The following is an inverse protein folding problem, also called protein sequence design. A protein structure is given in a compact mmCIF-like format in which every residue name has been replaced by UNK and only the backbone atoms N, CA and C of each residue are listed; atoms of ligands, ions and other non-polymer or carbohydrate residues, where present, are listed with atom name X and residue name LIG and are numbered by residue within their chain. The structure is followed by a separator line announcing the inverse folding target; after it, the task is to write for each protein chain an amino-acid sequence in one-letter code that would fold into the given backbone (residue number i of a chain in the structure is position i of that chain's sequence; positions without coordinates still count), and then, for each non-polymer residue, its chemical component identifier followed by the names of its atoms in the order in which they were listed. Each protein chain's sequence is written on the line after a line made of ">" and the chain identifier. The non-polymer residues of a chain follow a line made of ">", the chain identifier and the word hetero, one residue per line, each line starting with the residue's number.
data_IF_336553600654
#
_entry.id   IF_336553600654
#
_cell.length_a   1.000
_cell.length_b   1.000
_cell.length_c   1.000
_cell.angle_alpha   90.00
_cell.angle_beta   90.00
_cell.angle_gamma   90.00
#
_symmetry.space_group_name_H-M   'P 1'
#
loop_
_entity.id
_entity.type
_entity.pdbx_description
1 polymer ?
#
# COMPACT_ATOMS: atom_id res chain seq x y z
N UNK A 1 -12.83 -0.02 14.22
CA UNK A 1 -12.08 0.95 13.77
C UNK A 1 -12.25 1.63 12.40
N UNK A 2 -13.06 2.97 11.88
CA UNK A 2 -13.38 3.24 10.86
C UNK A 2 -11.51 3.51 10.17
N UNK A 3 -11.79 3.16 9.04
CA UNK A 3 -10.62 3.92 8.15
C UNK A 3 -10.78 5.05 8.37
N UNK A 4 -11.64 6.01 8.06
CA UNK A 4 -11.30 7.91 8.60
C UNK A 4 -10.84 8.15 9.71
N UNK A 5 -11.26 7.53 11.13
CA UNK A 5 -10.30 7.68 11.80
C UNK A 5 -9.17 7.11 11.85
N UNK A 6 -8.51 6.37 11.18
CA UNK A 6 -7.15 5.99 10.74
C UNK A 6 -6.54 7.01 9.99
N UNK A 7 -6.98 7.37 8.96
CA UNK A 7 -6.10 8.26 7.89
C UNK A 7 -6.14 9.83 8.79
N UNK A 8 -7.10 10.27 9.50
CA UNK A 8 -6.58 11.11 10.35
C UNK A 8 -5.91 11.19 11.40
N UNK A 9 -5.46 10.03 12.04
CA UNK A 9 -4.00 9.73 12.93
C UNK A 9 -2.97 9.78 12.33
N UNK A 10 -3.18 9.42 10.72
CA UNK A 10 -1.54 9.56 9.89
C UNK A 10 -1.39 11.00 9.33
N UNK A 11 -2.71 11.61 8.92
CA UNK A 11 -2.34 13.09 8.76
C UNK A 11 -1.64 13.81 10.40
N UNK A 12 -2.33 13.63 10.97
CA UNK A 12 -1.52 14.04 12.92
C UNK A 12 -0.44 13.69 12.45
N UNK A 13 -0.26 12.60 12.75
CA UNK A 13 1.13 12.20 12.83
C UNK A 13 2.43 12.78 11.88
N UNK A 14 2.01 12.56 10.65
CA UNK A 14 2.33 13.10 9.52
C UNK A 14 3.10 15.07 9.69
N UNK A 15 1.99 15.73 10.19
CA UNK A 15 1.93 16.73 10.64
C UNK A 15 2.84 17.06 11.89
N UNK A 16 3.15 16.42 12.99
CA UNK A 16 3.95 16.62 13.92
C UNK A 16 5.26 16.12 13.90
N UNK A 17 5.51 15.09 12.47
CA UNK A 17 6.60 15.09 11.97
C UNK A 17 7.21 15.88 10.53
N UNK A 18 6.18 16.87 10.63
CA UNK A 18 6.44 17.93 9.58
C UNK A 18 7.29 17.39 7.99
N UNK A 19 6.08 16.54 8.00
CA UNK A 19 5.85 15.40 6.82
C UNK A 19 4.67 15.88 5.58
N UNK A 20 4.39 16.93 6.12
CA UNK A 20 3.06 17.29 4.91
C UNK A 20 3.39 18.05 3.51
N UNK A 21 4.44 18.18 3.60
CA UNK A 21 5.21 18.76 2.04
C UNK A 21 5.78 17.45 0.99
N UNK A 22 5.46 16.12 1.77
CA UNK A 22 6.30 14.88 1.35
C UNK A 22 5.11 13.77 1.29
N UNK A 23 4.25 13.59 2.56
CA UNK A 23 2.85 13.23 1.90
C UNK A 23 1.52 13.30 2.17
N UNK A 24 0.57 13.06 1.72
CA UNK A 24 -0.69 13.43 1.98
C UNK A 24 -1.58 11.93 1.97
N UNK A 25 -2.24 12.01 2.77
CA UNK A 25 -3.46 10.81 2.93
C UNK A 25 -4.72 11.11 3.08
N UNK A 26 -5.55 10.45 2.66
CA UNK A 26 -7.44 10.47 1.82
C UNK A 26 -7.98 9.43 2.01
N UNK A 27 -9.20 9.72 2.71
CA UNK A 27 -10.20 8.08 2.77
C UNK A 27 -11.13 8.61 1.47
N UNK A 28 -11.37 7.27 1.26
CA UNK A 28 -12.51 7.69 -0.39
C UNK A 28 -13.15 5.89 -0.39
N UNK A 29 -14.20 6.01 -0.46
CA UNK A 29 -14.67 4.38 -0.77
C UNK A 29 -14.51 4.46 -2.00
N UNK A 30 -14.67 3.06 -2.72
CA UNK A 30 -14.53 2.95 -4.03
C UNK A 30 -14.79 3.12 -4.96
N UNK A 31 -16.26 3.54 -5.14
CA UNK A 31 -17.14 4.45 -5.97
C UNK A 31 -16.89 5.90 -5.96
N UNK A 32 -16.46 6.48 -5.42
CA UNK A 32 -15.62 7.74 -5.79
C UNK A 32 -14.30 7.63 -5.89
N UNK A 33 -13.38 6.97 -5.53
CA UNK A 33 -11.97 6.55 -5.68
C UNK A 33 -12.11 6.54 -7.13
N UNK A 34 -12.96 5.21 -7.45
CA UNK A 34 -13.28 5.34 -9.19
C UNK A 34 -13.63 6.51 -10.13
N UNK A 35 -13.74 7.26 -9.33
CA UNK A 35 -13.89 8.57 -10.67
C UNK A 35 -13.04 9.42 -10.90
N UNK A 36 -12.19 9.92 -10.01
CA UNK A 36 -11.20 10.29 -9.67
C UNK A 36 -10.01 10.21 -8.59
N UNK A 37 -8.81 9.27 -9.33
CA UNK A 37 -7.77 8.99 -8.72
C UNK A 37 -6.38 9.95 -9.22
N UNK A 38 -6.42 10.62 -10.08
CA UNK A 38 -5.28 11.21 -11.20
C UNK A 38 -4.39 11.76 -10.01
N UNK A 39 -4.75 12.36 -9.21
CA UNK A 39 -3.99 13.12 -7.94
C UNK A 39 -3.32 12.31 -6.98
N UNK A 40 -3.58 10.58 -7.44
CA UNK A 40 -2.89 9.58 -5.89
C UNK A 40 -1.87 8.89 -7.15
N UNK A 41 -0.24 8.65 -6.20
CA UNK A 41 0.33 8.00 -6.28
C UNK A 41 0.23 6.29 -6.36
N UNK A 42 -0.63 6.03 -5.43
CA UNK A 42 -1.33 4.59 -4.87
C UNK A 42 -2.29 4.64 -4.21
N UNK A 43 -3.08 3.31 -4.13
CA UNK A 43 -4.75 2.94 -3.11
C UNK A 43 -3.89 2.00 -2.82
N UNK A 44 -4.33 2.24 -1.32
CA UNK A 44 -4.21 1.71 0.14
C UNK A 44 -5.84 1.06 0.47
N UNK A 45 -6.13 -0.38 -0.16
CA UNK A 45 -7.14 -0.98 0.08
C UNK A 45 -7.15 -1.80 1.79
N UNK A 46 -8.07 -1.44 3.03
CA UNK A 46 -8.13 -1.77 4.05
C UNK A 46 -8.03 -3.91 3.46
N UNK A 47 -7.87 -4.38 4.47
CA UNK A 47 -7.76 -6.25 4.14
C UNK A 47 -9.31 -6.03 4.39
N UNK A 48 -10.20 -5.97 4.72
CA UNK A 48 -11.44 -6.16 4.54
C UNK A 48 -12.57 -6.49 3.72
N UNK A 49 -11.61 -5.33 2.52
CA UNK A 49 -12.34 -5.22 0.94
C UNK A 49 -11.92 -5.73 -0.02
N UNK A 50 -10.65 -6.75 0.47
CA UNK A 50 -9.55 -7.77 -0.80
C UNK A 50 -10.54 -8.18 -1.74
N UNK A 51 -11.39 -8.18 -1.55
CA UNK A 51 -12.17 -9.37 -2.62
C UNK A 51 -12.28 -8.55 -3.73
N UNK A 52 -12.91 -7.12 -3.77
CA UNK A 52 -13.11 -6.36 -4.55
C UNK A 52 -12.21 -5.96 -5.52
N UNK A 53 -10.91 -5.95 -5.32
CA UNK A 53 -10.11 -5.00 -5.83
C UNK A 53 -9.42 -5.91 -6.99
N UNK A 54 -9.78 -6.65 -7.53
CA UNK A 54 -9.64 -7.42 -9.15
C UNK A 54 -10.64 -6.72 -9.72
N UNK A 55 -12.15 -7.11 -9.28
CA UNK A 55 -13.12 -6.31 -9.84
C UNK A 55 -12.58 -4.70 -10.56
N UNK A 56 -12.62 -4.11 -9.04
CA UNK A 56 -12.11 -2.47 -8.76
C UNK A 56 -11.03 -2.39 -10.05
N UNK A 57 -10.37 -3.26 -9.97
CA UNK A 57 -8.63 -2.43 -11.04
C UNK A 57 -9.51 -2.98 -12.46
N UNK A 58 -9.79 -4.20 -12.89
CA UNK A 58 -10.29 -4.35 -14.60
C UNK A 58 -11.53 -3.32 -15.45
N UNK A 59 -12.18 -3.18 -14.16
CA UNK A 59 -13.06 -1.86 -14.33
C UNK A 59 -12.79 -0.25 -14.63
N UNK A 60 -12.12 -0.18 -13.40
CA UNK A 60 -11.66 1.35 -13.14
C UNK A 60 -10.83 1.82 -13.33
N UNK A 61 -9.45 1.02 -12.45
CA UNK A 61 -8.18 1.69 -12.28
C UNK A 61 -7.22 0.96 -13.68
N UNK A 62 -7.81 -0.16 -13.91
CA UNK A 62 -6.82 -0.76 -15.46
C UNK A 62 -5.37 -0.69 -15.32
N UNK A 63 -4.87 -1.29 -14.14
CA UNK A 63 -3.03 -1.16 -13.52
C UNK A 63 -2.74 0.58 -13.93
N UNK A 64 -3.21 1.67 -14.04
CA UNK A 64 -2.79 3.00 -13.94
C UNK A 64 -1.98 3.38 -13.27
N UNK A 65 -2.24 2.98 -11.82
CA UNK A 65 -1.91 3.11 -10.38
C UNK A 65 -1.38 1.91 -9.58
N UNK A 66 -0.85 1.54 -8.86
CA UNK A 66 -1.05 0.67 -8.01
C UNK A 66 -1.70 0.21 -7.15
N UNK A 67 -2.71 -0.71 -6.46
CA UNK A 67 -3.39 -1.17 -5.69
C UNK A 67 -2.90 -1.87 -4.89
N UNK A 68 -2.70 -1.61 -3.16
CA UNK A 68 -1.86 -2.71 -2.26
C UNK A 68 -2.99 -2.97 -1.41
N UNK A 69 -3.22 -3.82 -1.00
CA UNK A 69 -4.18 -4.51 -0.10
C UNK A 69 -3.19 -4.47 1.14
N UNK A 70 -3.60 -3.85 2.59
CA UNK A 70 -2.64 -3.43 3.88
C UNK A 70 -2.87 -5.02 4.51
N UNK A 71 -2.01 -5.13 4.67
CA UNK A 71 -2.30 -6.36 5.79
C UNK A 71 -2.79 -6.27 7.11
N UNK A 72 -3.38 -6.97 7.79
CA UNK A 72 -4.45 -6.88 8.90
C UNK A 72 -3.43 -6.17 9.80
N UNK A 73 -2.55 -6.72 10.15
CA UNK A 73 -1.87 -6.14 11.46
C UNK A 73 -1.04 -4.39 11.21
N UNK A 74 -0.90 -4.55 10.23
CA UNK A 74 -0.23 -3.21 9.66
C UNK A 74 -1.36 -1.96 9.76
N UNK A 75 -2.59 -2.80 9.37
CA UNK A 75 -4.31 -1.84 9.22
C UNK A 75 -4.59 -1.71 10.88
N UNK A 76 -4.41 -2.77 11.47
CA UNK A 76 -4.75 -2.73 13.25
C UNK A 76 -3.53 -1.67 13.99
N UNK A 77 -2.31 -1.33 13.20
CA UNK A 77 -1.72 -1.05 14.37
C UNK A 77 -1.33 0.84 13.11
N UNK A 78 -1.44 1.09 12.00
CA UNK A 78 -1.28 2.40 11.23
C UNK A 78 -0.02 3.07 11.71
N UNK A 79 0.88 2.07 11.87
CA UNK A 79 1.97 3.60 12.02
C UNK A 79 2.56 4.09 10.73
N UNK A 80 2.77 5.42 10.85
CA UNK A 80 3.41 6.01 9.82
C UNK A 80 4.47 5.32 9.05
N UNK A 81 5.30 5.38 9.35
CA UNK A 81 6.56 5.42 9.11
C UNK A 81 6.51 4.00 7.93
N UNK A 82 5.56 2.83 8.96
CA UNK A 82 5.48 1.44 7.83
C UNK A 82 4.74 1.78 6.75
N UNK A 83 3.29 2.67 6.95
CA UNK A 83 2.44 3.13 5.91
C UNK A 83 2.94 3.99 4.49
N UNK A 84 4.04 4.57 4.80
CA UNK A 84 5.05 5.56 3.93
C UNK A 84 5.90 4.72 3.07
N UNK A 85 6.98 3.67 4.14
CA UNK A 85 7.60 3.24 3.26
C UNK A 85 7.27 1.83 2.59
N UNK A 86 5.48 1.86 2.85
CA UNK A 86 5.20 -0.03 2.28
C UNK A 86 4.76 1.29 1.10
N UNK A 87 4.20 2.68 0.91
CA UNK A 87 3.77 2.98 -0.10
C UNK A 87 4.84 3.38 -1.28
N UNK A 88 5.86 3.63 -1.03
CA UNK A 88 6.68 3.74 -2.01
C UNK A 88 7.50 2.67 -2.06
N UNK A 89 8.01 1.56 -1.42
CA UNK A 89 8.41 0.44 -2.26
C UNK A 89 7.40 -0.16 -3.24
N UNK A 90 5.91 -0.77 -2.82
CA UNK A 90 4.59 -0.77 -3.78
C UNK A 90 4.98 -0.21 -5.09
N UNK A 91 5.25 1.72 -5.04
CA UNK A 91 5.05 2.46 -5.91
C UNK A 91 6.32 1.48 -6.64
N UNK A 92 7.38 1.37 -6.08
CA UNK A 92 8.42 0.69 -7.20
C UNK A 92 8.35 -0.57 -7.68
N UNK A 93 7.77 -1.29 -6.94
CA UNK A 93 7.64 -2.90 -6.85
C UNK A 93 6.77 -2.43 -8.66
N UNK A 94 5.60 -1.43 -8.80
CA UNK A 94 4.60 -1.50 -9.57
C UNK A 94 5.47 -0.72 -11.00
N UNK A 95 6.23 0.37 -10.90
CA UNK A 95 6.93 0.67 -12.05
C UNK A 95 7.59 -0.44 -12.82
N UNK A 96 8.41 -1.50 -12.00
CA UNK A 96 9.10 -2.74 -12.47
C UNK A 96 8.31 -3.50 -13.51
N UNK A 97 6.68 -3.69 -12.72
CA UNK A 97 6.16 -4.67 -13.03
C UNK A 97 4.47 -4.02 -12.87
N UNK A 98 3.91 -3.34 -13.71
CA UNK A 98 2.44 -2.93 -13.71
C UNK A 98 1.81 -4.16 -13.59
N UNK A 99 1.07 -4.57 -12.54
CA UNK A 99 0.15 -5.56 -12.27
C UNK A 99 -0.54 -5.70 -11.14
N UNK A 100 -2.00 -5.31 -10.79
CA UNK A 100 -2.51 -4.88 -9.81
C UNK A 100 -3.66 -6.26 -9.47
N UNK A 101 -3.42 -6.97 -7.59
CA UNK A 101 -2.92 -5.81 -7.31
C UNK A 101 -1.09 -6.51 -6.70
N UNK A 102 -0.78 -5.29 -6.11
CA UNK A 102 0.32 -5.15 -6.03
C UNK A 102 0.85 -5.76 -4.39
N UNK A 103 1.68 -6.83 -4.67
CA UNK A 103 2.56 -7.35 -3.10
C UNK A 103 3.58 -7.60 -3.06
N UNK A 104 4.19 -7.82 -1.57
CA UNK A 104 5.20 -8.06 -1.40
C UNK A 104 5.62 -9.09 -1.48
N UNK A 105 7.22 -9.30 -1.96
CA UNK A 105 7.26 -10.94 -2.32
C UNK A 105 7.00 -11.56 -1.00
N UNK A 106 6.33 -12.63 -1.09
CA UNK A 106 6.03 -14.43 -0.50
C UNK A 106 5.00 -13.66 0.66
N UNK A 107 4.97 -12.63 0.06
CA UNK A 107 3.60 -11.64 1.22
C UNK A 107 1.84 -11.57 0.60
N UNK A 108 1.48 -12.55 -0.74
CA UNK A 108 0.52 -12.68 -1.48
C UNK A 108 -0.86 -12.99 -0.89
N UNK A 109 -1.02 -13.39 0.08
CA UNK A 109 -2.09 -12.98 1.06
C UNK A 109 -2.17 -12.60 2.42
N UNK A 110 -2.42 -10.72 2.16
CA UNK A 110 -2.36 -9.62 3.45
C UNK A 110 -3.19 -10.40 4.34
N UNK A 111 -3.84 -11.96 4.23
CA UNK A 111 -4.13 -12.12 6.04
C UNK A 111 -3.47 -12.72 6.87
N UNK A 112 -2.74 -13.44 6.07
CA UNK A 112 -1.45 -14.09 6.66
C UNK A 112 -0.07 -13.45 7.09
N UNK A 113 0.20 -12.22 6.71
CA UNK A 113 0.82 -11.22 6.96
C UNK A 113 1.29 -10.99 8.08
N UNK A 114 2.30 -11.66 8.75
CA UNK A 114 2.44 -11.15 10.40
C UNK A 114 3.41 -9.79 10.75
N UNK A 115 3.94 -9.59 10.11
CA UNK A 115 4.88 -8.13 10.29
C UNK A 115 4.03 -6.63 10.46
N UNK A 116 4.53 -6.02 11.88
CA UNK A 116 4.03 -4.28 11.58
C UNK A 116 4.78 -3.45 11.78
N UNK A 117 6.09 -3.91 11.13
CA UNK A 117 7.49 -3.51 10.73
C UNK A 117 7.25 -3.05 9.36
N UNK A 118 8.27 -2.17 8.23
CA UNK A 118 7.97 -2.17 7.03
C UNK A 118 8.70 -2.91 6.53
N UNK A 119 8.61 -3.33 5.11
CA UNK A 119 8.94 -4.79 4.15
C UNK A 119 10.53 -4.20 3.78
N UNK A 120 11.18 -5.31 4.35
CA UNK A 120 12.58 -4.44 3.71
C UNK A 120 12.90 -5.20 3.07
N UNK A 121 12.31 -4.34 1.35
CA UNK A 121 12.91 -4.73 0.16
C UNK A 121 14.12 -4.53 -0.59
N UNK A 122 15.18 -3.78 0.26
CA UNK A 122 16.13 -3.77 -0.07
C UNK A 122 17.27 -5.01 0.22
N UNK A 123 16.73 -5.29 1.10
CA UNK A 123 17.07 -6.68 1.96
C UNK A 123 16.79 -7.77 1.33
N UNK A 124 15.49 -7.96 0.79
CA UNK A 124 15.05 -9.08 0.05
C UNK A 124 15.62 -8.88 -1.45
N UNK A 125 15.73 -8.67 -1.82
CA UNK A 125 16.77 -7.81 -3.10
C UNK A 125 17.80 -8.47 -2.99
N UNK A 126 18.59 -8.04 -2.13
CA UNK A 126 20.37 -8.21 -1.70
C UNK A 126 20.47 -9.99 -1.85
N UNK A 127 19.64 -10.74 -1.08
CA UNK A 127 19.73 -12.41 -0.84
C UNK A 127 19.14 -12.62 -2.46
N UNK A 128 17.88 -11.82 -2.70
CA UNK A 128 17.50 -12.70 -4.29
C UNK A 128 18.91 -12.55 -5.13
N UNK A 129 19.72 -11.91 -5.18
CA UNK A 129 20.70 -11.69 -6.08
C UNK A 129 21.93 -12.42 -5.99
N UNK A 130 21.67 -13.00 -4.64
CA UNK A 130 23.07 -13.82 -4.64
C UNK A 130 22.54 -15.41 -4.51
N UNK A 131 21.39 -15.91 -4.54
CA UNK A 131 20.56 -17.15 -4.78
C UNK A 131 20.47 -17.40 -6.70
N UNK A 132 20.79 -16.30 -7.57
CA UNK A 132 20.81 -16.64 -9.09
C UNK A 132 22.35 -16.41 -9.44
N UNK A 133 23.33 -15.90 -8.49
CA UNK A 133 24.54 -16.37 -9.02
C UNK A 133 25.49 -18.07 -8.77
N UNK A 134 24.34 -18.79 -8.55
CA UNK A 134 24.59 -20.04 -8.21
C UNK A 134 24.10 -21.08 -9.67
#
# INVERSE_FOLDING_TARGET
>A
MSSSALVQKLRREAANQNLEDMVQFDFSPFSLAARDYSGYDIIMVCPHQRYRVKDYNDRFIKNEIPIYVLPTRIYGTMKLNTIIQDAEDIIEIFKSKPKNPVFFPGEEDPLKVMRIEPFNLKEYNAYSRKEKSH
#
